data_IF_424296977016
#
_entry.id   IF_424296977016
#
_cell.length_a   1.000
_cell.length_b   1.000
_cell.length_c   1.000
_cell.angle_alpha   90.00
_cell.angle_beta   90.00
_cell.angle_gamma   90.00
#
_symmetry.space_group_name_H-M   'P 1'
#
loop_
_entity.id
_entity.type
_entity.pdbx_description
1 polymer ?
#
# COMPACT_ATOMS: atom_id res chain seq x y z
N UNK A 1 0.15 -2.00 14.33
CA UNK A 1 0.71 -3.30 13.80
C UNK A 1 1.14 -3.17 12.51
N UNK A 2 2.38 -3.54 11.75
CA UNK A 2 3.24 -3.46 10.90
C UNK A 2 2.49 -4.65 9.71
N UNK A 3 2.46 -4.32 8.47
CA UNK A 3 2.24 -5.58 7.31
C UNK A 3 3.21 -6.88 7.87
N UNK A 4 2.74 -8.06 7.58
CA UNK A 4 4.13 -8.91 7.82
C UNK A 4 4.09 -9.75 6.08
N UNK A 5 2.89 -9.71 5.24
CA UNK A 5 3.38 -10.16 4.12
C UNK A 5 2.17 -9.19 3.42
N UNK A 6 2.79 -8.93 2.06
CA UNK A 6 2.04 -8.68 1.08
C UNK A 6 2.50 -9.44 -0.70
N UNK A 7 1.09 -9.31 -0.91
CA UNK A 7 1.10 -10.00 -2.14
C UNK A 7 0.42 -8.35 -3.39
N UNK A 8 1.12 -8.25 -4.26
CA UNK A 8 0.67 -7.99 -5.60
C UNK A 8 0.40 -8.07 -6.54
N UNK A 9 -0.93 -8.32 -7.41
CA UNK A 9 -1.08 -8.81 -8.61
C UNK A 9 -1.68 -7.56 -9.49
N UNK A 10 -1.66 -7.71 -10.86
CA UNK A 10 -2.37 -6.35 -11.81
C UNK A 10 -3.04 -4.96 -10.95
N UNK A 11 -3.87 -5.21 -10.31
CA UNK A 11 -5.19 -4.53 -9.88
C UNK A 11 -5.40 -4.71 -8.29
N UNK A 12 -4.70 -5.59 -7.91
CA UNK A 12 -4.77 -6.59 -6.47
C UNK A 12 -3.67 -6.25 -5.27
N UNK A 13 -3.88 -5.84 -4.47
CA UNK A 13 -3.27 -6.25 -3.29
C UNK A 13 -3.21 -6.54 -1.97
N UNK A 14 -2.71 -7.70 -1.62
CA UNK A 14 -3.09 -8.44 -0.58
C UNK A 14 -2.21 -7.89 0.89
N UNK A 15 -2.72 -7.60 2.10
CA UNK A 15 -1.85 -7.65 3.00
C UNK A 15 -2.77 -8.09 4.12
N UNK A 16 -1.33 -9.29 4.84
CA UNK A 16 -2.05 -10.11 5.93
C UNK A 16 -3.49 -10.50 5.64
N UNK A 17 -3.59 -11.15 4.67
CA UNK A 17 -5.07 -11.84 4.13
C UNK A 17 -6.19 -10.93 3.32
N UNK A 18 -6.02 -9.51 3.87
CA UNK A 18 -6.93 -8.50 3.45
C UNK A 18 -6.70 -8.01 2.27
N UNK A 19 -7.63 -8.52 1.31
CA UNK A 19 -7.52 -8.28 0.09
C UNK A 19 -8.31 -6.95 -0.51
N UNK A 20 -7.56 -6.10 -1.19
CA UNK A 20 -8.18 -4.99 -2.15
C UNK A 20 -7.97 -4.90 -3.52
N UNK A 21 -8.95 -4.82 -4.13
CA UNK A 21 -8.94 -4.99 -5.48
C UNK A 21 -9.31 -3.22 -6.02
N UNK A 22 -8.35 -2.61 -6.06
CA UNK A 22 -8.26 -0.89 -6.55
C UNK A 22 -7.19 -0.68 -7.90
N UNK A 23 -7.41 0.57 -8.29
CA UNK A 23 -6.82 1.13 -9.68
C UNK A 23 -5.43 1.44 -8.81
N UNK A 24 -4.23 0.74 -9.01
CA UNK A 24 -3.32 1.71 -8.25
C UNK A 24 -2.65 3.14 -8.90
N UNK A 25 -3.27 3.39 -9.59
CA UNK A 25 -2.99 4.80 -10.39
C UNK A 25 -3.87 5.87 -10.08
N UNK A 26 -5.22 5.45 -9.37
CA UNK A 26 -5.69 6.51 -8.60
C UNK A 26 -5.27 7.03 -7.29
N UNK A 27 -4.58 7.90 -7.04
CA UNK A 27 -4.04 8.44 -5.99
C UNK A 27 -5.39 9.03 -4.47
N UNK A 28 -6.36 8.97 -5.24
CA UNK A 28 -7.66 9.27 -4.13
C UNK A 28 -8.09 8.10 -3.91
N UNK A 29 -8.00 6.36 -4.40
CA UNK A 29 -8.31 5.53 -4.10
C UNK A 29 -7.14 4.70 -3.53
N UNK A 30 -5.87 5.29 -3.67
CA UNK A 30 -4.98 4.02 -2.98
C UNK A 30 -3.37 4.81 -3.42
N UNK A 31 -2.64 4.79 -1.97
CA UNK A 31 -1.30 5.71 -1.81
C UNK A 31 -0.39 5.19 -0.71
N UNK A 32 0.66 5.77 -1.24
CA UNK A 32 1.62 5.34 0.16
C UNK A 32 1.87 6.62 0.50
N UNK A 33 1.57 6.64 1.81
CA UNK A 33 2.00 8.25 3.06
C UNK A 33 2.84 7.66 3.90
N UNK A 34 3.50 8.95 3.99
CA UNK A 34 4.36 9.04 5.55
C UNK A 34 3.40 8.92 6.97
N UNK A 35 4.00 8.23 7.64
CA UNK A 35 3.50 8.26 8.88
C UNK A 35 4.90 8.04 9.94
N UNK A 36 4.00 8.73 10.78
CA UNK A 36 5.76 8.75 12.29
C UNK A 36 6.04 7.27 12.44
N UNK A 37 5.83 6.54 12.00
CA UNK A 37 6.22 4.73 12.39
C UNK A 37 6.91 4.23 11.04
N UNK A 38 6.72 4.82 10.37
CA UNK A 38 6.96 4.57 8.39
C UNK A 38 6.16 4.94 7.41
N UNK A 39 6.30 4.05 5.97
CA UNK A 39 5.56 4.36 5.00
C UNK A 39 4.25 3.65 5.40
N UNK A 40 3.09 3.99 4.72
CA UNK A 40 1.89 3.72 4.99
C UNK A 40 0.93 3.66 3.70
N UNK A 41 0.65 2.53 3.90
CA UNK A 41 -0.50 1.98 2.98
C UNK A 41 -1.91 2.50 3.06
N UNK A 42 -2.15 3.15 1.86
CA UNK A 42 -4.10 4.54 2.29
C UNK A 42 -4.64 3.41 1.16
N UNK A 43 -5.99 3.21 1.98
CA UNK A 43 -6.92 2.88 0.60
C UNK A 43 -8.46 3.51 1.10
N UNK A 44 -8.66 4.24 0.79
CA UNK A 44 -9.83 4.57 1.51
C UNK A 44 -9.81 5.02 2.93
N UNK A 45 -10.66 4.35 3.70
CA UNK A 45 -10.43 4.27 5.42
C UNK A 45 -9.51 3.64 5.72
N UNK A 46 -9.29 2.40 5.29
CA UNK A 46 -8.01 1.39 5.61
C UNK A 46 -6.38 2.22 5.39
N UNK A 47 -6.03 2.00 6.71
CA UNK A 47 -4.40 2.04 6.98
C UNK A 47 -3.33 0.95 7.26
N UNK A 48 -2.18 1.04 6.97
CA UNK A 48 -1.48 -0.25 7.40
C UNK A 48 0.03 -0.20 7.27
N UNK A 49 0.92 0.08 8.51
CA UNK A 49 2.15 0.48 8.34
C UNK A 49 2.91 -0.49 7.34
N UNK A 50 3.98 -0.06 6.88
CA UNK A 50 4.91 -0.97 6.01
C UNK A 50 6.13 -0.58 6.17
N UNK A 51 6.81 -1.92 5.63
CA UNK A 51 8.39 -1.34 5.79
C UNK A 51 8.62 -0.43 4.36
N UNK A 52 9.85 -0.07 4.44
CA UNK A 52 10.08 0.66 3.43
C UNK A 52 10.43 -0.10 2.07
N UNK A 53 10.86 -1.39 2.31
CA UNK A 53 10.83 -2.82 0.97
C UNK A 53 9.52 -3.09 0.71
N UNK A 54 8.45 -3.27 1.62
CA UNK A 54 7.36 -3.10 0.98
C UNK A 54 6.30 -1.98 0.66
N UNK A 55 6.93 -0.85 0.76
CA UNK A 55 6.66 0.38 0.27
C UNK A 55 6.98 0.70 -1.50
N UNK A 56 8.19 0.18 -1.76
CA UNK A 56 9.00 0.22 -2.76
C UNK A 56 8.43 -0.51 -3.67
N UNK A 57 8.24 -1.62 -2.93
CA UNK A 57 7.05 -2.85 -4.12
C UNK A 57 5.51 -2.43 -4.85
N UNK A 58 5.54 -1.57 -3.68
CA UNK A 58 4.35 -1.15 -3.88
C UNK A 58 3.97 0.08 -5.23
N UNK A 59 4.88 0.97 -4.92
CA UNK A 59 5.43 1.78 -5.40
C UNK A 59 6.02 1.39 -7.40
N UNK A 60 6.40 0.48 -6.87
CA UNK A 60 7.21 -0.68 -8.48
C UNK A 60 6.15 -1.03 -9.16
N UNK A 61 4.96 -1.38 -8.71
CA UNK A 61 3.47 -1.72 -9.04
C UNK A 61 2.95 -0.94 -9.58
N UNK A 62 3.14 0.26 -9.58
CA UNK A 62 2.07 1.29 -9.99
C UNK A 62 1.44 2.52 -8.84
N UNK A 63 1.58 2.03 -7.68
CA UNK A 63 0.67 2.38 -6.66
C UNK A 63 1.62 4.13 -6.34
N UNK A 64 0.37 5.57 -6.33
CA UNK A 64 1.15 6.51 -5.96
C UNK A 64 1.50 7.00 -4.74
N UNK A 65 3.64 7.41 -4.81
CA UNK A 65 3.62 7.64 -3.70
C UNK A 65 3.52 9.74 -3.27
N UNK A 66 2.67 9.53 -1.70
CA UNK A 66 2.41 10.86 -1.74
C UNK A 66 3.29 11.08 -0.37
N UNK A 67 4.91 10.42 0.03
CA UNK A 67 5.49 10.35 1.48
C UNK A 67 5.85 12.14 1.13
#
# INVERSE_FOLDING_TARGET
>A
MSVKEIIVQENLVILDSVTFAVEFRDPSVISIRQHPTGPCFVCGPARAVLSEEQAQELIAAGVTDLR
#
